data_IF_612380299895
#
_entry.id   IF_612380299895
#
_cell.length_a   1.000
_cell.length_b   1.000
_cell.length_c   1.000
_cell.angle_alpha   90.00
_cell.angle_beta   90.00
_cell.angle_gamma   90.00
#
_symmetry.space_group_name_H-M   'P 1'
#
loop_
_entity.id
_entity.type
_entity.pdbx_description
1 polymer ?
#
# COMPACT_ATOMS: atom_id res chain seq x y z
N UNK A 1 -20.55 -5.12 -17.59
CA UNK A 1 -19.75 -6.24 -16.66
C UNK A 1 -19.48 -6.32 -15.23
N UNK A 2 -20.39 -6.84 -14.55
CA UNK A 2 -20.23 -7.22 -13.16
C UNK A 2 -18.82 -8.56 -13.10
N UNK A 3 -18.26 -8.25 -12.01
CA UNK A 3 -17.18 -8.26 -11.68
C UNK A 3 -17.49 -9.84 -10.31
N UNK A 4 -17.64 -10.82 -10.88
CA UNK A 4 -18.44 -12.29 -10.61
C UNK A 4 -16.82 -12.92 -9.39
N UNK A 5 -17.71 -12.86 -8.20
CA UNK A 5 -16.79 -13.91 -7.30
C UNK A 5 -16.18 -14.88 -8.15
N UNK A 6 -14.86 -15.72 -7.31
CA UNK A 6 -14.45 -16.82 -7.81
C UNK A 6 -13.85 -16.35 -9.31
N UNK A 7 -14.11 -15.76 -10.16
CA UNK A 7 -13.73 -15.58 -11.94
C UNK A 7 -11.97 -15.21 -11.50
N UNK A 8 -11.22 -14.94 -12.94
CA UNK A 8 -9.95 -14.51 -13.03
C UNK A 8 -9.77 -13.12 -12.59
N UNK A 9 -10.56 -12.52 -13.41
CA UNK A 9 -10.69 -10.94 -13.38
C UNK A 9 -11.20 -10.35 -11.61
N UNK A 10 -11.82 -11.18 -11.31
CA UNK A 10 -12.44 -10.82 -9.83
C UNK A 10 -10.90 -10.71 -9.12
N UNK A 11 -10.24 -12.20 -9.08
CA UNK A 11 -9.04 -11.94 -8.09
C UNK A 11 -8.29 -10.98 -8.65
N UNK A 12 -7.71 -10.85 -10.07
CA UNK A 12 -6.75 -9.55 -10.56
C UNK A 12 -7.31 -7.65 -10.29
N UNK A 13 -8.35 -7.93 -10.17
CA UNK A 13 -9.30 -6.90 -9.41
C UNK A 13 -8.72 -6.54 -7.97
N UNK A 14 -8.65 -8.02 -7.02
CA UNK A 14 -8.60 -7.76 -5.67
C UNK A 14 -6.78 -7.59 -5.44
N UNK A 15 -6.37 -8.31 -5.96
CA UNK A 15 -4.56 -7.86 -6.69
C UNK A 15 -4.09 -6.77 -6.80
N UNK A 16 -5.22 -6.29 -7.48
CA UNK A 16 -4.79 -4.64 -8.41
C UNK A 16 -5.44 -3.86 -7.24
N UNK A 17 -6.46 -4.21 -6.54
CA UNK A 17 -6.60 -2.76 -5.12
C UNK A 17 -5.46 -2.97 -3.74
N UNK A 18 -5.15 -4.32 -3.91
CA UNK A 18 -3.99 -4.53 -2.77
C UNK A 18 -2.88 -3.82 -2.96
N UNK A 19 -1.78 -3.87 -4.59
CA UNK A 19 -0.96 -3.07 -5.06
C UNK A 19 -1.06 -2.00 -4.83
N UNK A 20 -2.17 -0.97 -4.78
CA UNK A 20 -2.21 0.17 -4.08
C UNK A 20 -1.16 0.78 -3.52
N UNK A 21 -0.95 -0.16 -2.05
CA UNK A 21 0.01 0.51 -0.91
C UNK A 21 1.63 0.37 -1.25
N UNK A 22 1.73 -0.89 -1.83
CA UNK A 22 3.21 -1.09 -2.66
C UNK A 22 3.30 0.11 -3.59
N UNK A 23 2.46 0.37 -4.68
CA UNK A 23 2.69 1.70 -6.18
C UNK A 23 3.23 2.59 -5.26
N UNK A 24 2.08 3.00 -4.42
CA UNK A 24 2.32 4.40 -3.76
C UNK A 24 3.33 4.53 -2.71
N UNK A 25 3.80 3.52 -2.53
CA UNK A 25 4.71 4.00 -1.33
C UNK A 25 6.41 3.92 -2.09
N UNK A 26 6.32 2.86 -3.33
CA UNK A 26 7.78 2.72 -3.63
C UNK A 26 8.10 3.18 -5.04
N UNK A 27 7.09 3.18 -6.07
CA UNK A 27 7.12 3.52 -6.98
C UNK A 27 7.86 5.38 -7.37
N UNK A 28 7.96 6.11 -6.51
CA UNK A 28 8.22 7.45 -6.57
C UNK A 28 9.75 7.29 -5.52
N UNK A 29 10.05 6.04 -5.31
CA UNK A 29 11.63 6.16 -4.68
C UNK A 29 12.82 6.50 -5.22
N UNK A 30 12.71 6.24 -6.51
CA UNK A 30 13.72 6.31 -7.57
C UNK A 30 13.62 8.22 -7.76
N UNK A 31 12.57 8.76 -7.45
CA UNK A 31 12.46 10.00 -7.75
C UNK A 31 13.02 10.97 -6.38
N UNK A 32 13.19 10.17 -5.67
CA UNK A 32 13.08 11.19 -4.25
C UNK A 32 14.77 12.17 -4.57
N UNK A 33 15.92 11.96 -4.98
CA UNK A 33 17.02 13.00 -5.08
C UNK A 33 16.97 13.93 -6.03
N UNK A 34 16.07 13.64 -6.94
CA UNK A 34 14.93 14.96 -7.70
C UNK A 34 14.24 15.40 -7.12
N UNK A 35 13.66 14.81 -6.55
CA UNK A 35 12.37 15.97 -5.83
C UNK A 35 13.42 16.91 -4.73
N UNK A 36 14.55 16.39 -4.02
CA UNK A 36 15.31 17.08 -3.22
C UNK A 36 15.98 18.52 -3.81
N UNK A 37 16.27 17.89 -5.27
CA UNK A 37 16.88 19.27 -5.82
C UNK A 37 16.16 19.97 -6.48
N UNK A 38 14.76 19.59 -6.96
CA UNK A 38 13.87 20.72 -7.30
C UNK A 38 13.72 21.86 -6.43
N UNK A 39 13.11 20.91 -5.11
CA UNK A 39 12.92 22.52 -3.86
C UNK A 39 13.93 22.81 -3.24
N UNK A 40 15.24 22.25 -3.51
CA UNK A 40 16.54 22.68 -2.81
C UNK A 40 16.24 22.03 -0.87
N UNK A 41 15.82 20.73 -1.19
CA UNK A 41 15.05 20.32 0.09
C UNK A 41 16.66 19.20 0.97
N UNK A 42 16.86 19.22 2.09
CA UNK A 42 17.41 18.51 2.72
C UNK A 42 16.83 17.09 2.62
N UNK A 43 17.92 15.61 2.79
CA UNK A 43 17.48 14.30 2.63
C UNK A 43 16.45 13.67 3.63
N UNK A 44 16.23 14.68 4.99
CA UNK A 44 15.69 14.31 6.02
C UNK A 44 14.41 14.72 5.54
N UNK A 45 14.53 16.17 4.86
CA UNK A 45 12.78 16.90 4.65
C UNK A 45 12.23 15.84 3.48
N UNK A 46 13.11 15.27 2.55
CA UNK A 46 12.11 14.16 1.21
C UNK A 46 12.23 13.04 2.09
N UNK A 47 12.76 12.40 3.10
CA UNK A 47 12.27 11.42 3.86
C UNK A 47 11.10 11.25 4.56
N UNK A 48 10.80 12.50 5.18
CA UNK A 48 9.35 12.85 5.58
C UNK A 48 8.60 12.74 4.63
N UNK A 49 8.47 12.51 3.74
CA UNK A 49 7.11 12.48 2.19
C UNK A 49 7.07 11.12 2.63
N UNK A 50 7.67 10.22 2.71
CA UNK A 50 7.74 8.60 2.96
C UNK A 50 7.11 8.47 4.72
N UNK A 51 7.87 8.63 5.22
CA UNK A 51 8.06 8.82 7.13
C UNK A 51 6.16 9.16 6.89
N UNK A 52 6.01 10.08 6.43
CA UNK A 52 4.65 10.75 6.73
C UNK A 52 3.40 9.98 6.00
N UNK A 53 3.90 9.37 4.71
CA UNK A 53 2.89 8.36 3.96
C UNK A 53 2.66 7.51 4.69
N UNK A 54 3.24 6.86 5.25
CA UNK A 54 3.30 5.34 6.11
C UNK A 54 2.60 5.27 7.12
N UNK A 55 3.23 7.00 7.95
CA UNK A 55 1.95 6.88 9.38
C UNK A 55 0.28 6.99 8.72
N UNK A 56 0.38 8.06 7.68
CA UNK A 56 -0.78 7.84 7.42
C UNK A 56 -1.55 6.56 6.81
N UNK A 57 -0.76 6.03 5.94
CA UNK A 57 -1.59 4.99 5.85
C UNK A 57 -1.63 3.62 6.74
N UNK A 58 -0.70 3.56 7.65
CA UNK A 58 -1.07 2.73 8.53
C UNK A 58 -2.09 3.51 9.41
N UNK A 59 -2.46 4.51 10.03
CA UNK A 59 -3.63 4.80 10.84
C UNK A 59 -4.74 4.67 9.99
N UNK A 60 -4.96 5.21 8.93
CA UNK A 60 -6.00 4.85 8.06
C UNK A 60 -6.79 3.87 8.21
N UNK A 61 -6.02 2.54 7.91
CA UNK A 61 -6.35 1.15 7.91
C UNK A 61 -7.10 1.22 9.08
N UNK A 62 -7.05 1.37 10.23
CA UNK A 62 -7.60 1.40 11.70
C UNK A 62 -9.33 1.52 11.12
N UNK A 63 -9.52 2.56 10.91
CA UNK A 63 -10.53 3.34 10.57
C UNK A 63 -11.35 2.65 9.29
N UNK A 64 -11.12 1.82 8.72
CA UNK A 64 -11.63 1.39 7.48
C UNK A 64 -12.38 0.46 7.16
N UNK A 65 -11.77 -0.72 8.60
CA UNK A 65 -12.23 -1.47 8.79
C UNK A 65 -14.05 -1.32 9.50
N UNK A 66 -14.39 -0.72 10.20
CA UNK A 66 -15.38 -0.02 10.97
C UNK A 66 -16.16 0.67 9.83
N UNK A 67 -16.28 1.43 9.49
CA UNK A 67 -16.03 2.31 8.50
C UNK A 67 -17.09 1.46 7.44
N UNK A 68 -16.15 0.81 6.71
CA UNK A 68 -17.07 0.00 5.79
C UNK A 68 -18.03 -1.31 6.24
N UNK A 69 -18.02 -1.60 7.50
CA UNK A 69 -18.89 -2.18 7.98
C UNK A 69 -20.14 -1.84 8.19
N UNK A 70 -20.48 -0.12 8.24
CA UNK A 70 -21.63 0.83 8.58
C UNK A 70 -22.06 1.29 7.51
N UNK A 71 -21.13 1.72 6.67
CA UNK A 71 -21.22 2.28 5.27
C UNK A 71 -21.71 1.51 3.95
N UNK A 72 -21.17 -0.03 3.96
CA UNK A 72 -20.66 -0.64 2.70
C UNK A 72 -19.10 -0.42 2.37
N UNK A 73 -18.86 -1.99 1.63
CA UNK A 73 -17.41 -1.92 1.34
C UNK A 73 -17.30 -0.56 -0.05
N UNK A 74 -18.18 -0.60 -0.90
CA UNK A 74 -18.51 -0.22 -2.36
C UNK A 74 -18.19 1.45 -1.62
N UNK A 75 -19.10 2.06 -1.44
CA UNK A 75 -19.08 4.04 -0.86
C UNK A 75 -17.97 4.02 -0.04
N UNK A 76 -17.02 3.24 0.54
CA UNK A 76 -16.28 3.58 1.44
C UNK A 76 -14.69 3.66 0.21
N UNK A 77 -14.60 2.27 -0.34
CA UNK A 77 -13.65 2.12 -1.13
C UNK A 77 -13.68 3.00 -1.95
N UNK A 78 -14.81 3.86 -3.25
CA UNK A 78 -14.67 4.72 -4.09
C UNK A 78 -14.46 6.24 -3.22
N UNK A 79 -14.97 5.90 -1.86
CA UNK A 79 -14.57 7.47 -0.63
C UNK A 79 -12.83 7.43 -1.28
N UNK A 80 -12.29 6.29 -0.36
CA UNK A 80 -10.82 6.20 -0.82
C UNK A 80 -9.72 6.67 -1.51
N UNK A 81 -10.70 5.89 -2.88
CA UNK A 81 -10.24 6.38 -4.34
C UNK A 81 -10.49 8.05 -4.43
N UNK A 82 -11.18 8.47 -4.20
CA UNK A 82 -11.29 9.82 -4.37
C UNK A 82 -10.16 10.47 -3.59
N UNK A 83 -9.69 10.35 -2.59
CA UNK A 83 -8.84 11.03 -1.38
C UNK A 83 -7.32 10.37 -1.66
N UNK A 84 -7.22 9.04 -2.60
CA UNK A 84 -6.33 8.58 -3.20
C UNK A 84 -5.46 10.05 -4.37
N UNK A 85 -6.69 9.83 -5.56
CA UNK A 85 -6.81 10.36 -6.59
C UNK A 85 -6.24 12.08 -6.83
N UNK A 86 -7.10 12.48 -5.69
CA UNK A 86 -6.55 13.85 -5.23
C UNK A 86 -5.53 14.07 -4.47
N UNK A 87 -4.85 12.93 -3.80
CA UNK A 87 -3.54 13.55 -3.20
C UNK A 87 -2.68 13.07 -4.70
N UNK A 88 -2.89 12.47 -5.19
CA UNK A 88 -1.81 12.25 -6.72
C UNK A 88 -1.87 13.32 -7.51
N UNK A 89 -3.32 14.14 -7.82
CA UNK A 89 -3.56 15.52 -8.44
C UNK A 89 -2.71 16.61 -7.60
N UNK A 90 -3.02 16.67 -6.92
CA UNK A 90 -2.16 17.97 -5.41
C UNK A 90 -0.73 17.92 -5.48
N UNK A 91 0.10 16.45 -5.57
CA UNK A 91 1.29 16.50 -5.41
C UNK A 91 1.66 16.78 -7.01
N UNK A 92 0.90 16.98 -7.79
CA UNK A 92 1.34 17.78 -9.57
C UNK A 92 1.63 19.17 -9.07
N UNK A 93 1.20 20.09 -8.43
CA UNK A 93 0.81 21.49 -8.22
C UNK A 93 1.79 21.74 -6.78
N UNK A 94 2.35 21.50 -6.56
CA UNK A 94 3.06 21.15 -4.87
C UNK A 94 4.08 22.21 -5.34
N UNK A 95 4.62 23.23 -4.89
CA UNK A 95 5.73 24.25 -4.70
C UNK A 95 6.74 23.66 -3.80
N UNK A 96 6.75 23.35 -2.84
CA UNK A 96 7.61 22.97 -1.39
C UNK A 96 7.35 21.74 -1.07
N UNK A 97 8.54 20.76 -0.05
CA UNK A 97 8.15 19.69 0.11
C UNK A 97 7.36 19.83 1.34
N UNK A 98 6.96 20.57 2.25
CA UNK A 98 5.62 20.77 3.22
C UNK A 98 4.28 20.31 2.43
N UNK A 99 4.58 21.26 1.05
CA UNK A 99 3.15 20.77 0.30
C UNK A 99 3.23 19.05 -0.22
N UNK A 100 4.26 19.00 -0.53
CA UNK A 100 4.46 17.47 -1.24
C UNK A 100 3.85 16.14 -0.39
N UNK A 101 4.35 16.31 1.34
CA UNK A 101 4.12 15.88 2.39
C UNK A 101 2.61 15.75 2.77
N UNK A 102 2.09 16.88 2.82
CA UNK A 102 0.62 17.01 2.80
C UNK A 102 -0.14 16.53 2.28
N UNK A 103 -0.14 16.74 0.86
CA UNK A 103 -0.16 15.76 -0.61
C UNK A 103 -0.04 13.91 -0.40
N UNK A 104 0.91 13.45 0.03
CA UNK A 104 1.27 12.30 0.48
C UNK A 104 0.41 11.96 1.23
N UNK A 105 0.21 12.21 2.85
CA UNK A 105 -0.48 12.57 3.37
C UNK A 105 -2.04 11.75 3.48
N UNK A 106 -2.72 12.91 2.57
CA UNK A 106 -4.05 12.62 1.75
C UNK A 106 -3.96 11.46 0.59
N UNK A 107 -3.07 10.95 -0.28
CA UNK A 107 -2.69 9.98 -1.06
C UNK A 107 -2.92 8.50 0.10
N UNK A 108 -2.46 8.72 0.68
CA UNK A 108 -1.74 7.63 1.90
C UNK A 108 -3.41 7.27 2.40
N UNK A 109 -4.00 8.34 3.37
CA UNK A 109 -5.29 7.96 3.80
C UNK A 109 -6.28 7.37 2.53
N UNK A 110 -6.55 7.85 1.35
CA UNK A 110 -7.38 7.13 0.76
C UNK A 110 -6.62 6.07 0.11
N UNK A 111 -5.26 5.37 -0.32
CA UNK A 111 -4.54 4.33 -0.62
C UNK A 111 -5.26 2.99 0.79
N UNK A 112 -4.70 3.62 1.67
CA UNK A 112 -5.18 2.74 3.27
C UNK A 112 -6.99 2.19 2.96
N UNK A 113 -7.79 2.57 1.98
CA UNK A 113 -9.17 1.82 1.82
C UNK A 113 -8.75 0.54 1.36
N UNK A 114 -8.17 0.70 0.35
CA UNK A 114 -8.43 -0.37 -1.01
C UNK A 114 -7.41 -1.66 -0.17
N UNK A 115 -6.66 -1.52 0.31
CA UNK A 115 -5.87 -2.77 1.26
C UNK A 115 -6.60 -3.53 1.99
N UNK A 116 -7.65 -2.78 3.13
CA UNK A 116 -8.11 -3.08 4.07
C UNK A 116 -9.08 -3.81 3.70
N UNK A 117 -10.49 -3.00 2.03
CA UNK A 117 -11.80 -3.63 2.23
C UNK A 117 -11.12 -4.75 1.15
N UNK A 118 -9.91 -5.05 -0.24
CA UNK A 118 -9.87 -6.15 -0.67
C UNK A 118 -10.06 -7.34 0.70
N UNK A 119 -9.00 -7.16 1.58
CA UNK A 119 -9.20 -8.59 2.57
C UNK A 119 -10.92 -8.67 2.53
N UNK A 120 -11.75 -7.72 3.62
CA UNK A 120 -12.24 -7.47 3.90
C UNK A 120 -13.77 -8.02 2.87
N UNK A 121 -13.57 -7.67 1.85
CA UNK A 121 -14.30 -8.01 0.50
C UNK A 121 -13.91 -9.68 0.30
N UNK A 122 -13.37 -10.14 0.14
CA UNK A 122 -13.16 -11.83 0.36
C UNK A 122 -13.43 -12.73 1.37
N UNK A 123 -13.08 -11.93 2.89
CA UNK A 123 -14.09 -12.43 3.46
C UNK A 123 -15.54 -12.19 3.92
N UNK A 124 -15.98 -11.70 3.22
CA UNK A 124 -17.69 -11.18 2.64
C UNK A 124 -17.75 -12.60 1.78
N UNK A 125 -16.96 -12.84 0.81
CA UNK A 125 -17.67 -13.39 -0.48
C UNK A 125 -17.33 -15.03 -0.24
N UNK A 126 -15.91 -15.42 0.66
CA UNK A 126 -15.18 -16.66 0.27
C UNK A 126 -15.68 -16.85 1.94
N UNK A 127 -15.38 -18.48 1.75
CA UNK A 127 -15.12 -19.22 3.18
C UNK A 127 -14.06 -20.13 3.16
N UNK A 128 -13.52 -20.89 4.58
CA UNK A 128 -12.82 -21.89 4.46
C UNK A 128 -11.47 -21.82 3.39
N UNK A 129 -10.93 -22.46 3.05
CA UNK A 129 -10.13 -22.83 1.99
C UNK A 129 -9.98 -21.72 0.59
N UNK A 130 -10.91 -21.42 0.50
CA UNK A 130 -11.39 -20.49 -0.91
C UNK A 130 -11.05 -19.30 -0.40
N UNK A 131 -11.26 -19.07 0.83
CA UNK A 131 -10.87 -17.29 1.46
C UNK A 131 -9.45 -17.64 1.52
N UNK A 132 -8.75 -18.22 2.31
CA UNK A 132 -7.25 -18.65 2.19
C UNK A 132 -6.31 -18.43 1.13
N UNK A 133 -6.95 -19.45 -0.01
CA UNK A 133 -6.64 -19.22 -1.40
C UNK A 133 -6.33 -17.97 -1.95
N UNK A 134 -7.04 -17.22 -1.41
CA UNK A 134 -7.43 -15.58 -1.91
C UNK A 134 -5.97 -14.78 -1.43
N UNK A 135 -6.72 -14.80 0.42
CA UNK A 135 -5.81 -13.95 0.64
C UNK A 135 -4.30 -14.63 0.77
N UNK A 136 -3.94 -15.56 -0.09
CA UNK A 136 -2.62 -16.09 -0.34
C UNK A 136 -2.16 -15.55 -1.25
N UNK A 137 -2.87 -15.16 -2.17
CA UNK A 137 -2.60 -14.74 -3.42
C UNK A 137 -2.26 -13.56 -3.63
N UNK A 138 -3.35 -12.53 -2.64
CA UNK A 138 -3.31 -11.20 -2.68
C UNK A 138 -1.92 -11.24 -1.85
N UNK A 139 -1.36 -12.01 -1.16
CA UNK A 139 -0.20 -11.62 -0.09
C UNK A 139 1.07 -12.13 -1.30
N UNK A 140 0.75 -12.67 -2.19
CA UNK A 140 1.78 -12.68 -2.87
C UNK A 140 2.03 -11.78 -3.81
N UNK A 141 1.24 -10.77 -4.33
CA UNK A 141 1.15 -9.84 -4.66
C UNK A 141 1.88 -8.23 -4.08
N UNK A 142 2.01 -8.98 -2.92
CA UNK A 142 2.38 -8.10 -1.35
C UNK A 142 3.89 -8.26 -1.50
N UNK A 143 4.54 -9.34 -2.02
CA UNK A 143 5.74 -9.84 -2.46
C UNK A 143 6.33 -9.48 -3.67
N UNK A 144 5.61 -9.49 -4.98
CA UNK A 144 6.00 -8.67 -5.88
C UNK A 144 6.01 -7.21 -6.42
N UNK A 145 4.81 -6.83 -5.88
CA UNK A 145 4.46 -5.40 -6.51
C UNK A 145 5.82 -4.70 -5.44
N UNK A 146 6.21 -4.44 -4.75
CA UNK A 146 7.96 -3.65 -4.11
C UNK A 146 9.05 -3.78 -4.64
N UNK A 147 8.71 -5.23 -5.42
CA UNK A 147 9.95 -5.54 -6.92
C UNK A 147 9.92 -4.76 -7.69
N UNK A 148 8.61 -4.64 -8.52
CA UNK A 148 8.19 -4.00 -9.64
C UNK A 148 8.19 -2.70 -9.52
N UNK A 149 7.94 -1.93 -8.33
CA UNK A 149 7.22 -0.79 -8.04
C UNK A 149 8.46 0.61 -8.54
N UNK A 150 9.61 0.25 -7.65
CA UNK A 150 10.49 1.00 -8.10
C UNK A 150 11.00 0.89 -9.61
N UNK A 151 11.07 -0.17 -10.06
CA UNK A 151 12.11 -0.42 -11.45
C UNK A 151 10.76 0.56 -12.40
N UNK A 152 9.34 0.43 -11.95
CA UNK A 152 8.33 1.08 -13.12
C UNK A 152 8.90 2.62 -12.62
N UNK A 153 9.13 2.84 -11.98
CA UNK A 153 9.76 4.14 -11.16
C UNK A 153 10.29 4.46 -11.58
N UNK A 154 11.55 4.11 -12.02
CA UNK A 154 12.80 4.35 -12.06
C UNK A 154 12.38 5.06 -14.05
N UNK A 155 11.81 3.63 -14.49
CA UNK A 155 11.25 4.35 -15.88
C UNK A 155 11.02 5.54 -16.28
N UNK A 156 9.72 5.83 -15.21
CA UNK A 156 8.37 6.89 -15.73
C UNK A 156 9.59 8.06 -15.12
N UNK A 157 10.53 7.70 -14.14
CA UNK A 157 11.46 9.22 -13.92
C UNK A 157 12.34 9.52 -15.01
N UNK A 158 13.13 8.85 -15.44
CA UNK A 158 14.22 8.68 -16.34
C UNK A 158 13.50 9.11 -17.93
N UNK A 159 12.42 9.37 -17.77
CA UNK A 159 11.78 9.64 -19.41
C UNK A 159 10.63 10.91 -18.80
N UNK A 160 9.82 10.90 -18.08
CA UNK A 160 8.91 11.75 -17.83
C UNK A 160 9.18 12.84 -16.21
N UNK A 161 10.48 12.44 -15.45
CA UNK A 161 10.36 13.13 -14.21
C UNK A 161 9.10 12.57 -13.32
N UNK A 162 9.32 13.23 -11.98
CA UNK A 162 8.83 12.72 -10.57
C UNK A 162 7.31 13.09 -10.46
N UNK A 163 6.80 14.03 -11.22
CA UNK A 163 5.46 13.94 -11.12
C UNK A 163 4.79 13.01 -12.18
N UNK A 164 5.15 12.54 -13.07
CA UNK A 164 4.57 11.86 -13.74
C UNK A 164 4.19 10.21 -12.72
N UNK A 165 5.48 9.90 -12.25
CA UNK A 165 4.75 8.88 -10.84
C UNK A 165 3.15 9.22 -10.24
N UNK A 166 3.38 10.03 -10.33
CA UNK A 166 1.72 10.26 -9.33
C UNK A 166 0.75 11.02 -10.43
N UNK A 167 1.20 11.04 -11.43
CA UNK A 167 0.03 10.79 -12.79
C UNK A 167 -0.34 9.34 -13.09
N UNK A 168 0.80 8.43 -12.67
CA UNK A 168 0.77 7.17 -13.37
C UNK A 168 -0.27 6.55 -11.90
N UNK A 169 0.50 6.12 -10.92
CA UNK A 169 -0.28 6.31 -9.50
C UNK A 169 -1.99 6.76 -9.55
N UNK A 170 -1.85 8.00 -9.62
CA UNK A 170 -3.60 8.70 -10.16
C UNK A 170 -4.24 8.19 -11.11
N UNK A 171 -3.73 7.88 -12.32
CA UNK A 171 -4.34 6.92 -13.01
C UNK A 171 -5.02 5.28 -12.74
N UNK A 172 -4.16 4.98 -12.64
CA UNK A 172 -4.12 3.02 -11.81
C UNK A 172 -5.38 3.40 -11.08
N UNK A 173 -5.27 4.40 -9.49
CA UNK A 173 -6.63 4.70 -8.67
C UNK A 173 -7.61 5.16 -9.49
N UNK A 174 -7.64 5.56 -10.97
CA UNK A 174 -8.95 5.87 -11.49
C UNK A 174 -9.85 4.85 -12.05
N UNK A 175 -8.56 4.01 -12.56
CA UNK A 175 -9.28 2.95 -13.19
C UNK A 175 -9.90 2.13 -12.42
N UNK A 176 -9.53 1.72 -10.90
CA UNK A 176 -10.19 1.07 -9.70
C UNK A 176 -11.15 2.00 -9.27
N UNK A 177 -11.00 2.87 -9.47
CA UNK A 177 -11.98 3.54 -8.67
C UNK A 177 -13.18 3.18 -9.97
N UNK A 178 -12.90 3.73 -11.15
CA UNK A 178 -14.13 3.27 -12.65
C UNK A 178 -14.55 1.65 -12.51
N UNK A 179 -13.48 0.75 -12.41
CA UNK A 179 -13.90 -0.57 -11.79
C UNK A 179 -15.00 -1.02 -11.06
N UNK A 180 -14.44 -0.49 -9.67
CA UNK A 180 -15.23 -0.46 -8.60
C UNK A 180 -16.65 -0.09 -8.36
N UNK A 181 -16.71 1.28 -9.33
CA UNK A 181 -18.54 1.96 -9.33
C UNK A 181 -18.95 1.12 -10.31
N UNK A 182 -18.16 0.36 -11.41
CA UNK A 182 -19.28 0.01 -12.34
C UNK A 182 -19.36 -1.51 -12.23
N UNK A 183 -18.62 -2.12 -11.78
CA UNK A 183 -18.24 -3.61 -11.48
C UNK A 183 -18.15 -4.31 -10.36
N UNK A 184 -18.27 -4.28 -9.40
CA UNK A 184 -18.03 -4.02 -8.01
C UNK A 184 -19.52 -4.07 -7.05
N UNK A 185 -20.41 -4.75 -6.81
CA UNK A 185 -21.42 -4.98 -6.10
C UNK A 185 -21.27 -4.85 -5.02
N UNK A 186 -22.38 -3.98 -4.05
CA UNK A 186 -22.25 -3.95 -2.37
C UNK A 186 -21.88 -5.74 -1.74
N UNK A 187 -20.84 -5.80 -0.89
CA UNK A 187 -20.72 -7.04 -0.33
C UNK A 187 -21.48 -6.87 1.12
N UNK A 188 -21.53 -5.63 1.69
CA UNK A 188 -22.11 -5.43 2.80
C UNK A 188 -23.81 -5.09 3.16
N UNK A 189 -24.61 -5.64 3.00
CA UNK A 189 -25.96 -5.11 2.71
C UNK A 189 -26.35 -4.87 3.64
N UNK A 190 -27.44 -3.55 3.69
CA UNK A 190 -27.80 -2.98 5.33
C UNK A 190 -28.04 -4.14 6.11
N UNK A 191 -28.78 -5.12 6.20
CA UNK A 191 -28.93 -5.89 6.99
C UNK A 191 -27.51 -6.34 7.85
N UNK A 192 -26.55 -6.62 7.51
CA UNK A 192 -25.20 -6.84 8.17
C UNK A 192 -24.45 -5.72 8.87
N UNK A 193 -25.12 -4.60 8.11
CA UNK A 193 -24.11 -3.47 8.69
C UNK A 193 -24.20 -3.22 10.01
N UNK A 194 -22.89 -3.61 10.48
CA UNK A 194 -22.68 -2.97 12.14
C UNK A 194 -22.80 -1.67 12.70
N UNK A 195 -23.34 -1.23 13.92
CA UNK A 195 -23.02 -0.23 14.07
C UNK A 195 -21.39 -0.05 14.40
N UNK A 196 -20.96 1.10 13.73
CA UNK A 196 -19.16 1.30 14.45
C UNK A 196 -20.00 2.57 15.59
N UNK A 197 -19.73 0.97 16.71
CA UNK A 197 -19.65 2.23 18.25
C UNK A 197 -17.75 2.22 18.70
N UNK A 198 -17.45 3.59 18.61
CA UNK A 198 -15.82 3.51 18.84
C UNK A 198 -15.24 3.21 20.35
N UNK A 199 -16.26 3.09 21.17
CA UNK A 199 -16.11 2.53 22.23
C UNK A 199 -15.67 0.97 22.02
N UNK A 200 -16.30 0.11 21.45
CA UNK A 200 -16.52 -1.26 21.25
C UNK A 200 -14.85 -1.30 20.27
N UNK A 201 -14.88 -0.86 19.84
CA UNK A 201 -13.16 -1.35 18.74
C UNK A 201 -12.17 -0.79 19.80
N UNK A 202 -12.24 0.36 20.59
CA UNK A 202 -11.09 0.72 21.24
C UNK A 202 -11.11 -0.22 22.76
N UNK A 203 -12.39 -1.28 23.17
CA UNK A 203 -12.26 -2.14 24.21
C UNK A 203 -11.21 -3.30 23.59
N UNK A 204 -11.56 -3.56 22.19
CA UNK A 204 -10.98 -4.44 21.14
C UNK A 204 -9.30 -4.20 21.00
N UNK A 205 -9.01 -3.42 20.60
CA UNK A 205 -7.83 -2.52 20.68
C UNK A 205 -7.08 -2.78 21.63
N UNK A 206 -7.69 -2.54 22.89
CA UNK A 206 -6.86 -2.54 24.53
C UNK A 206 -6.75 -4.04 25.23
N UNK A 207 -7.63 -5.08 24.37
CA UNK A 207 -7.47 -6.32 24.93
C UNK A 207 -6.48 -6.56 23.83
N UNK A 208 -6.05 -6.30 23.05
CA UNK A 208 -4.79 -7.27 21.90
C UNK A 208 -3.36 -6.43 22.64
N UNK A 209 -3.58 -5.29 23.08
CA UNK A 209 -2.71 -4.35 23.56
C UNK A 209 -1.96 -4.79 24.88
N UNK A 210 -3.11 -5.47 25.85
CA UNK A 210 -2.65 -5.85 27.08
C UNK A 210 -2.15 -7.78 26.70
N UNK A 211 -2.65 -8.43 25.48
CA UNK A 211 -1.89 -9.83 25.18
C UNK A 211 -0.21 -9.57 25.34
N UNK A 212 -0.05 -9.97 26.23
CA UNK A 212 1.76 -10.24 26.03
C UNK A 212 2.54 -11.14 24.77
N UNK A 213 1.53 -12.23 24.49
CA UNK A 213 1.80 -13.21 23.45
C UNK A 213 1.63 -12.32 21.85
N UNK A 214 0.28 -11.61 21.67
CA UNK A 214 0.38 -10.80 20.38
C UNK A 214 1.59 -9.63 20.60
N UNK A 215 1.69 -9.02 21.54
CA UNK A 215 2.97 -8.00 21.86
C UNK A 215 3.95 -8.67 21.15
N UNK A 216 4.71 -9.97 21.59
CA UNK A 216 5.99 -10.44 21.43
C UNK A 216 5.52 -10.64 19.70
N UNK A 217 4.65 -10.84 19.31
CA UNK A 217 5.09 -11.53 17.88
C UNK A 217 4.47 -10.44 17.15
N UNK A 218 3.94 -9.24 17.63
CA UNK A 218 3.87 -7.67 17.40
C UNK A 218 5.32 -7.17 17.00
N UNK A 219 5.91 -7.25 17.89
CA UNK A 219 7.20 -6.53 18.24
C UNK A 219 8.08 -7.27 17.33
N UNK A 220 8.03 -8.43 17.35
CA UNK A 220 9.29 -9.55 15.96
C UNK A 220 9.15 -8.29 14.79
N UNK A 221 7.81 -8.53 14.07
CA UNK A 221 7.12 -8.15 12.90
C UNK A 221 7.26 -6.26 12.89
N UNK A 222 7.51 -5.91 13.54
CA UNK A 222 7.94 -4.34 13.89
C UNK A 222 9.09 -4.09 13.71
N UNK A 223 10.05 -4.66 14.58
CA UNK A 223 11.70 -4.49 13.77
C UNK A 223 11.58 -5.18 12.81
N UNK A 224 11.63 -6.06 12.30
CA UNK A 224 11.52 -6.62 11.06
C UNK A 224 11.38 -5.61 10.34
N UNK A 225 10.57 -5.12 10.03
CA UNK A 225 9.65 -4.11 9.19
C UNK A 225 10.44 -2.45 9.58
N UNK A 226 10.31 -2.38 10.47
CA UNK A 226 11.47 -1.21 10.68
C UNK A 226 12.85 -1.17 10.03
N UNK A 227 13.69 -2.07 10.13
CA UNK A 227 14.74 -2.64 9.30
C UNK A 227 14.54 -2.44 7.99
N UNK A 228 13.60 -3.14 7.20
CA UNK A 228 13.08 -2.90 5.71
C UNK A 228 13.00 -1.64 5.25
N UNK A 229 12.18 -0.92 6.23
CA UNK A 229 12.11 0.52 5.72
C UNK A 229 12.96 1.60 6.04
N UNK A 230 13.78 1.45 7.09
CA UNK A 230 15.36 1.83 7.02
C UNK A 230 15.68 1.87 5.68
N UNK A 231 16.03 0.76 5.00
CA UNK A 231 16.64 0.47 3.96
C UNK A 231 16.09 1.46 3.32
N UNK A 232 14.26 0.67 2.64
CA UNK A 232 13.95 1.59 1.95
C UNK A 232 14.26 3.21 1.98
N UNK A 233 14.04 4.10 2.88
CA UNK A 233 13.84 5.35 3.23
C UNK A 233 15.86 5.99 2.38
N UNK A 234 16.81 5.37 3.03
CA UNK A 234 18.03 5.37 2.79
C UNK A 234 18.30 5.45 1.05
N UNK A 235 17.97 4.04 0.85
CA UNK A 235 18.58 3.26 -0.47
C UNK A 235 19.26 4.26 -1.80
N UNK A 236 17.96 5.15 -2.02
CA UNK A 236 17.73 5.93 -2.84
C UNK A 236 19.09 7.39 -3.06
N UNK A 237 19.14 7.86 -1.74
CA UNK A 237 20.37 8.35 -1.25
C UNK A 237 21.78 7.69 -1.74
N UNK A 238 21.61 6.87 -0.65
CA UNK A 238 23.02 5.89 -1.33
C UNK A 238 23.56 5.62 -2.42
N UNK A 239 22.37 4.80 -2.91
CA UNK A 239 22.76 3.94 -4.78
C UNK A 239 22.79 5.04 -5.42
N UNK A 240 21.85 6.16 -5.88
CA UNK A 240 21.71 7.25 -6.77
C UNK A 240 22.42 8.24 -6.31
N UNK A 241 23.05 9.04 -4.76
CA UNK A 241 23.58 10.21 -4.75
C UNK A 241 24.98 10.44 -4.43
N UNK A 242 25.22 8.71 -3.95
CA UNK A 242 26.75 8.78 -3.33
C UNK A 242 27.43 7.73 -4.63
N UNK A 243 26.39 6.80 -4.61
CA UNK A 243 27.17 5.18 -5.95
C UNK A 243 26.95 6.18 -7.21
N UNK A 244 26.02 7.20 -7.58
CA UNK A 244 26.17 7.57 -8.73
C UNK A 244 24.99 6.70 -9.89
N UNK A 245 24.39 5.84 -9.38
CA UNK A 245 23.23 5.16 -9.99
C UNK A 245 22.39 6.03 -10.53
N UNK A 246 21.41 5.29 -12.16
CA UNK A 246 20.87 5.58 -12.09
C UNK A 246 19.02 5.41 -11.85
N UNK A 247 17.87 5.99 -11.77
CA UNK A 247 16.87 5.39 -11.51
C UNK A 247 16.29 4.33 -11.98
N UNK A 248 16.30 3.97 -13.54
CA UNK A 248 16.65 2.42 -13.92
C UNK A 248 17.77 1.74 -13.37
N UNK A 249 18.51 2.05 -12.91
CA UNK A 249 19.49 1.03 -12.24
C UNK A 249 19.27 0.64 -10.50
N UNK A 250 18.94 1.67 -10.18
CA UNK A 250 18.13 1.18 -8.24
C UNK A 250 17.11 0.77 -8.66
N UNK A 251 16.20 0.73 -9.43
CA UNK A 251 15.29 0.07 -9.94
C UNK A 251 15.03 -1.58 -10.04
N UNK A 252 16.46 -1.88 -10.66
CA UNK A 252 16.76 -3.26 -10.84
C UNK A 252 17.22 -3.87 -9.34
N UNK A 253 18.46 -2.90 -9.06
CA UNK A 253 18.71 -3.69 -7.56
C UNK A 253 18.00 -3.79 -6.41
N UNK A 254 16.73 -3.01 -6.36
CA UNK A 254 15.57 -3.07 -5.23
C UNK A 254 14.96 -4.55 -5.64
N UNK A 255 14.32 -4.52 -7.01
CA UNK A 255 14.28 -5.70 -8.05
C UNK A 255 15.09 -7.33 -7.39
N UNK A 256 16.59 -7.24 -7.24
CA UNK A 256 17.29 -8.29 -6.82
C UNK A 256 17.44 -8.28 -5.04
N UNK A 257 16.56 -7.26 -4.22
CA UNK A 257 16.25 -7.34 -3.08
C UNK A 257 14.95 -8.21 -3.00
N UNK A 258 14.12 -8.11 -3.64
CA UNK A 258 13.18 -8.29 -3.48
C UNK A 258 12.72 -9.90 -3.94
N UNK A 259 13.75 -10.18 -5.18
CA UNK A 259 13.97 -11.77 -5.11
C UNK A 259 14.75 -12.40 -4.13
N UNK A 260 15.19 -11.41 -3.17
CA UNK A 260 15.76 -12.34 -2.13
C UNK A 260 14.47 -12.23 -0.65
N UNK A 261 14.05 -11.28 -0.69
CA UNK A 261 12.47 -11.05 0.49
C UNK A 261 11.68 -12.11 0.01
N UNK A 262 11.13 -12.77 -1.60
CA UNK A 262 10.19 -13.80 -2.05
C UNK A 262 10.66 -14.82 -2.07
N UNK A 263 12.56 -14.58 -1.89
CA UNK A 263 13.20 -16.50 -1.55
C UNK A 263 13.21 -17.04 -0.34
N UNK A 264 13.40 -15.76 0.69
CA UNK A 264 13.36 -15.73 1.98
C UNK A 264 11.93 -16.45 2.38
N UNK A 265 10.67 -16.17 1.96
CA UNK A 265 9.47 -16.27 2.26
C UNK A 265 8.81 -17.48 1.98
N UNK A 266 9.47 -18.04 0.58
CA UNK A 266 9.42 -19.57 0.55
C UNK A 266 10.31 -20.63 0.61
N UNK A 267 11.49 -20.47 1.22
CA UNK A 267 12.38 -20.99 1.79
C UNK A 267 12.04 -21.17 3.21
N UNK A 268 11.15 -20.21 4.07
CA UNK A 268 10.63 -19.55 5.36
C UNK A 268 9.44 -21.37 5.52
N UNK A 269 8.37 -20.77 4.50
CA UNK A 269 7.78 -21.68 4.06
C UNK A 269 7.69 -23.37 3.93
N UNK A 270 8.96 -23.44 2.97
CA UNK A 270 9.41 -24.86 3.31
C UNK A 270 10.38 -25.47 4.59
N UNK A 271 10.61 -24.19 5.01
CA UNK A 271 11.55 -24.80 6.24
C UNK A 271 10.77 -24.84 8.17
N UNK A 272 9.67 -24.76 8.27
CA UNK A 272 8.10 -24.81 8.65
C UNK A 272 7.83 -25.63 8.85
N UNK A 273 7.54 -25.94 7.70
CA UNK A 273 7.24 -27.62 7.33
C UNK A 273 8.49 -28.72 7.52
N UNK A 274 8.82 -28.10 7.71
CA UNK A 274 10.06 -29.37 8.45
C UNK A 274 10.82 -29.33 9.35
N UNK A 275 10.63 -28.33 10.38
CA UNK A 275 11.27 -27.79 11.74
C UNK A 275 10.47 -27.64 12.90
N UNK A 276 9.08 -27.22 12.41
CA UNK A 276 8.03 -26.20 13.27
C UNK A 276 7.94 -25.05 13.43
#
# INVERSE_FOLDING_TARGET
>A
MRLSPGTAAFTVFLAALTAVGPLSTDMYLPSLPDIGRDFGADAGAVQLTLSAHLIAFASSQLFYGPLSDRYGRRPVLLGGFVLFIAGCFASLFVTNIEQLVLARILQAVGGGASVVLARAIVRDLFEGAEAGQMLAKMAAIMGLVPALAPMLGGVVQDFYGWKANFIAMGAFGAVLALMTALSLDETMPPARRQSAAPLAILRHYRRLLADRRFLKYLSIATVAFCGLFAFVSGSSFVLQGIYGLSPIVYGLCFGAMAGGYVGGSLAGGRLVRRLG
#
